data_IF_854365313189
#
_entry.id   IF_854365313189
#
_cell.length_a   1.000
_cell.length_b   1.000
_cell.length_c   1.000
_cell.angle_alpha   90.00
_cell.angle_beta   90.00
_cell.angle_gamma   90.00
#
_symmetry.space_group_name_H-M   'P 1'
#
loop_
_entity.id
_entity.type
_entity.pdbx_description
1 polymer ?
#
# COMPACT_ATOMS: atom_id res chain seq x y z
N UNK A 1 23.58 9.74 4.27
CA UNK A 1 22.57 10.34 5.61
C UNK A 1 21.52 10.89 4.76
N UNK A 2 21.25 11.03 3.37
CA UNK A 2 20.35 11.53 2.94
C UNK A 2 19.34 10.35 2.74
N UNK A 3 20.27 8.90 1.83
CA UNK A 3 19.54 8.05 1.53
C UNK A 3 18.48 7.43 3.21
N UNK A 4 18.97 7.30 4.49
CA UNK A 4 18.64 6.76 5.65
C UNK A 4 17.30 7.54 5.88
N UNK A 5 17.34 9.36 5.23
CA UNK A 5 16.39 9.96 6.08
C UNK A 5 15.31 9.92 5.04
N UNK A 6 15.78 9.37 3.70
CA UNK A 6 14.43 8.99 2.52
C UNK A 6 13.90 7.60 3.15
N UNK A 7 14.41 6.66 3.38
CA UNK A 7 14.06 5.54 4.28
C UNK A 7 13.16 5.79 4.87
N UNK A 8 13.40 6.76 5.98
CA UNK A 8 12.75 6.74 7.57
C UNK A 8 11.30 7.79 6.95
N UNK A 9 11.90 8.55 6.00
CA UNK A 9 10.28 9.41 5.84
C UNK A 9 9.49 8.17 5.19
N UNK A 10 9.74 7.35 3.85
CA UNK A 10 8.98 6.31 3.67
C UNK A 10 8.33 5.74 4.02
N UNK A 11 9.42 5.11 5.39
CA UNK A 11 8.53 4.29 6.26
C UNK A 11 7.54 4.51 7.26
N UNK A 12 7.28 6.41 7.88
CA UNK A 12 6.56 6.71 8.56
C UNK A 12 5.13 7.31 7.95
N UNK A 13 5.53 7.74 6.53
CA UNK A 13 4.43 7.52 5.52
C UNK A 13 3.69 6.04 4.99
N UNK A 14 4.40 5.19 5.15
CA UNK A 14 4.02 4.14 4.98
C UNK A 14 3.41 3.73 6.41
N UNK A 15 3.44 3.54 7.01
CA UNK A 15 2.80 3.33 8.69
C UNK A 15 1.59 4.34 8.79
N UNK A 16 1.55 5.60 8.57
CA UNK A 16 0.44 6.34 8.64
C UNK A 16 -0.39 6.26 7.86
N UNK A 17 -0.77 5.70 6.31
CA UNK A 17 -0.73 5.42 5.30
C UNK A 17 -1.97 4.08 5.60
N UNK A 18 -0.93 2.77 6.26
CA UNK A 18 -1.15 1.98 6.79
C UNK A 18 -2.60 2.12 7.89
N UNK A 19 -1.95 3.18 8.97
CA UNK A 19 -3.30 3.19 10.13
C UNK A 19 -4.52 3.98 9.12
N UNK A 20 -4.53 4.68 8.42
CA UNK A 20 -5.85 5.94 7.85
C UNK A 20 -5.92 4.72 6.74
N UNK A 21 -6.16 3.67 6.42
CA UNK A 21 -6.84 2.85 4.93
C UNK A 21 -6.82 1.75 5.52
N UNK A 22 -6.13 1.07 6.65
CA UNK A 22 -6.62 -0.32 6.77
C UNK A 22 -6.95 -0.85 8.71
N UNK A 23 -6.94 -0.04 9.28
CA UNK A 23 -6.92 0.26 10.18
C UNK A 23 -6.38 -0.68 11.21
N UNK A 24 -6.04 -2.48 10.69
CA UNK A 24 -5.87 -3.65 11.12
C UNK A 24 -4.93 -4.21 10.58
N UNK A 25 -4.14 -5.04 10.95
CA UNK A 25 -3.08 -5.89 10.96
C UNK A 25 -3.80 -7.26 9.97
N UNK A 26 -5.07 -7.49 10.20
CA UNK A 26 -5.82 -8.72 9.25
C UNK A 26 -6.39 -8.36 8.03
N UNK A 27 -7.09 -7.23 7.69
CA UNK A 27 -7.19 -6.45 6.82
C UNK A 27 -6.51 -6.53 5.80
N UNK A 28 -4.92 -6.00 5.80
CA UNK A 28 -4.18 -5.90 5.52
C UNK A 28 -3.44 -7.15 4.68
N UNK A 29 -2.92 -7.89 5.93
CA UNK A 29 -2.32 -9.14 5.30
C UNK A 29 -3.50 -9.94 3.98
N UNK A 30 -4.83 -9.82 4.80
CA UNK A 30 -6.17 -10.23 3.76
C UNK A 30 -5.32 -9.71 2.64
N UNK A 31 -5.79 -7.99 2.05
CA UNK A 31 -5.42 -7.38 0.87
C UNK A 31 -4.15 -7.96 0.56
N UNK A 32 -3.13 -8.11 0.95
CA UNK A 32 -1.96 -8.74 0.76
C UNK A 32 -2.01 -9.90 0.07
N UNK A 33 -2.79 -11.26 1.01
CA UNK A 33 -3.10 -12.52 0.52
C UNK A 33 -3.91 -12.57 -1.05
N UNK A 34 -4.78 -11.59 -0.84
CA UNK A 34 -5.61 -11.18 -2.21
C UNK A 34 -4.79 -11.05 -3.34
N UNK A 35 -3.72 -10.18 -3.28
CA UNK A 35 -2.74 -9.56 -4.36
C UNK A 35 -1.76 -10.66 -5.12
N UNK A 36 -1.16 -11.09 -4.09
CA UNK A 36 -0.43 -12.55 -4.53
C UNK A 36 -1.25 -13.94 -4.94
N UNK A 37 -2.43 -14.22 -4.69
CA UNK A 37 -3.78 -15.33 -5.08
C UNK A 37 -4.76 -14.05 -5.48
N UNK A 38 -4.62 -13.56 -6.86
CA UNK A 38 -5.95 -13.17 -7.59
C UNK A 38 -6.55 -14.49 -7.40
N UNK A 39 -7.96 -14.86 -6.90
CA UNK A 39 -9.01 -15.98 -7.03
C UNK A 39 -9.84 -14.97 -7.67
N UNK A 40 -9.50 -14.63 -8.83
CA UNK A 40 -10.52 -14.45 -10.27
C UNK A 40 -11.94 -14.66 -10.23
N UNK A 41 -12.06 -16.01 -9.55
CA UNK A 41 -13.47 -16.93 -8.64
C UNK A 41 -14.32 -16.46 -8.09
N UNK A 42 -13.51 -15.53 -7.27
CA UNK A 42 -14.14 -14.61 -6.16
C UNK A 42 -14.84 -13.27 -6.21
N UNK A 43 -14.26 -12.81 -7.30
CA UNK A 43 -14.46 -11.69 -8.39
C UNK A 43 -16.09 -11.63 -9.31
N UNK A 44 -16.44 -12.86 -9.79
CA UNK A 44 -17.16 -13.39 -10.32
C UNK A 44 -18.86 -13.35 -9.54
N UNK A 45 -18.29 -13.49 -8.30
CA UNK A 45 -19.21 -13.91 -7.06
C UNK A 45 -20.47 -12.75 -6.75
N UNK A 46 -19.73 -11.46 -6.79
CA UNK A 46 -20.90 -10.51 -6.53
C UNK A 46 -20.34 -9.31 -5.52
N UNK A 47 -19.14 -9.32 -5.10
CA UNK A 47 -18.32 -8.58 -4.28
C UNK A 47 -17.24 -7.96 -4.92
N UNK A 48 -17.61 -7.70 -5.96
CA UNK A 48 -16.04 -7.30 -7.09
C UNK A 48 -15.70 -5.40 -6.81
N UNK A 49 -16.91 -4.89 -6.44
CA UNK A 49 -16.54 -3.21 -5.81
C UNK A 49 -15.16 -3.53 -4.26
N UNK A 50 -15.85 -4.58 -3.31
CA UNK A 50 -15.16 -4.38 -2.34
C UNK A 50 -13.61 -4.88 -2.61
N UNK A 51 -13.50 -5.90 -3.01
CA UNK A 51 -12.45 -6.74 -3.75
C UNK A 51 -11.58 -5.83 -4.42
N UNK A 52 -12.42 -4.33 -5.24
CA UNK A 52 -11.51 -3.95 -6.43
C UNK A 52 -10.56 -2.64 -5.42
N UNK A 53 -11.89 -2.21 -4.78
CA UNK A 53 -11.65 -1.06 -3.23
C UNK A 53 -10.10 -1.96 -2.75
N UNK A 54 -10.03 -2.93 -1.83
CA UNK A 54 -8.95 -3.54 -1.04
C UNK A 54 -8.09 -3.69 -1.89
N UNK A 55 -8.07 -3.87 -3.02
CA UNK A 55 -6.73 -4.00 -3.68
C UNK A 55 -6.23 -2.65 -4.15
N UNK A 56 -7.55 -1.74 -4.70
CA UNK A 56 -6.39 -0.03 -4.65
C UNK A 56 -5.97 0.36 -3.64
N UNK A 57 -6.16 0.80 -2.56
CA UNK A 57 -6.17 1.02 -1.42
C UNK A 57 -4.52 0.87 -1.31
N UNK A 58 -4.09 -1.04 -1.83
CA UNK A 58 -3.03 -1.24 -1.21
C UNK A 58 -2.52 -1.03 -2.64
N UNK A 59 -2.84 -0.67 -3.53
CA UNK A 59 -1.81 -0.04 -4.49
C UNK A 59 -1.55 1.31 -4.46
N UNK A 60 -2.07 2.13 -3.59
CA UNK A 60 -2.10 3.50 -3.76
C UNK A 60 -1.31 3.48 -2.81
N UNK A 61 -1.37 2.83 -1.33
CA UNK A 61 -0.47 3.03 0.06
C UNK A 61 1.64 2.38 -0.91
N UNK A 62 1.42 1.34 -1.85
CA UNK A 62 2.46 1.07 -1.92
C UNK A 62 3.10 2.04 -3.07
N UNK A 63 1.95 2.63 -3.70
CA UNK A 63 3.12 3.95 -4.85
C UNK A 63 2.87 5.34 -4.05
N UNK A 64 2.35 5.20 -2.91
CA UNK A 64 2.62 7.00 -2.46
C UNK A 64 3.53 6.50 -1.86
N UNK A 65 3.99 5.53 -0.40
CA UNK A 65 5.34 5.18 0.05
C UNK A 65 6.76 4.93 -0.92
N UNK A 66 6.35 4.63 -1.64
CA UNK A 66 7.29 3.92 -3.08
C UNK A 66 7.82 6.06 -3.76
N UNK A 67 6.58 6.53 -3.91
CA UNK A 67 7.02 7.82 -4.98
C UNK A 67 7.18 8.93 -3.44
N UNK A 68 6.98 8.85 -2.47
CA UNK A 68 7.95 9.46 -1.37
C UNK A 68 9.02 9.62 -1.29
N UNK A 69 9.63 8.29 -1.53
CA UNK A 69 10.72 7.48 -1.06
C UNK A 69 12.04 8.48 -2.05
N UNK A 70 11.39 7.81 -3.99
CA UNK A 70 12.02 8.81 -5.11
C UNK A 70 11.88 10.09 -4.67
N UNK A 71 10.72 10.56 -4.26
CA UNK A 71 10.70 12.34 -4.27
C UNK A 71 11.45 12.87 -3.80
N UNK A 72 11.78 12.49 -2.22
CA UNK A 72 12.81 12.50 -1.19
C UNK A 72 13.96 12.55 -1.93
N UNK A 73 14.49 11.32 -2.25
CA UNK A 73 15.68 11.18 -3.06
C UNK A 73 15.72 11.84 -3.82
N UNK A 74 15.17 12.34 -4.97
CA UNK A 74 15.13 13.47 -6.08
C UNK A 74 15.76 14.75 -5.63
N UNK A 75 14.93 15.17 -4.75
CA UNK A 75 15.11 16.02 -4.28
C UNK A 75 16.07 16.80 -3.55
N UNK A 76 16.72 15.68 -2.92
CA UNK A 76 17.97 15.90 -1.66
C UNK A 76 19.26 15.39 -2.50
N UNK A 77 19.42 14.68 -3.07
CA UNK A 77 20.63 14.28 -4.24
C UNK A 77 20.96 15.48 -4.88
#
# INVERSE_FOLDING_TARGET
MVIACSILAACITAMMLFYLFFGDWEDFVACVKFWFTPNIISALRGQYYDDIWAELKLFLWLAISIGEGVLVYVKFS
#
